data_IF_049470367789
#
_entry.id   IF_049470367789
#
_cell.length_a   1.000
_cell.length_b   1.000
_cell.length_c   1.000
_cell.angle_alpha   90.00
_cell.angle_beta   90.00
_cell.angle_gamma   90.00
#
_symmetry.space_group_name_H-M   'P 1'
#
loop_
_entity.id
_entity.type
_entity.pdbx_description
1 polymer ?
#
# COMPACT_ATOMS: atom_id res chain seq x y z
N UNK A 1 -37.70 53.24 37.99
CA UNK A 1 -36.56 54.22 37.78
C UNK A 1 -35.58 52.73 38.95
N UNK A 2 -34.29 52.89 38.31
CA UNK A 2 -33.43 53.13 37.01
C UNK A 2 -33.48 52.62 36.17
N UNK A 3 -33.33 52.16 34.46
CA UNK A 3 -32.40 52.55 34.35
C UNK A 3 -30.72 52.25 33.93
N UNK A 4 -30.40 50.83 33.54
CA UNK A 4 -29.28 51.02 33.81
C UNK A 4 -28.95 50.45 32.07
N UNK A 5 -27.48 51.42 32.02
CA UNK A 5 -26.84 51.58 30.33
C UNK A 5 -26.44 49.87 30.31
N UNK A 6 -26.06 49.48 29.25
CA UNK A 6 -25.04 49.01 28.52
C UNK A 6 -23.72 49.07 28.63
N UNK A 7 -22.84 48.35 29.25
CA UNK A 7 -21.32 48.76 29.40
C UNK A 7 -20.85 47.81 27.97
N UNK A 8 -19.74 49.43 27.98
CA UNK A 8 -18.44 49.31 26.39
C UNK A 8 -17.30 48.39 26.98
N UNK A 9 -17.24 47.00 26.34
CA UNK A 9 -16.34 46.50 26.02
C UNK A 9 -14.86 46.58 25.96
N UNK A 10 -14.20 47.09 26.77
CA UNK A 10 -12.69 47.55 27.35
C UNK A 10 -12.03 46.76 25.83
N UNK A 11 -11.00 47.80 25.26
CA UNK A 11 -9.80 47.42 24.41
C UNK A 11 -8.93 47.20 25.25
N UNK A 12 -8.28 46.55 25.18
CA UNK A 12 -6.85 46.12 25.96
C UNK A 12 -6.23 44.07 25.76
N UNK A 13 -5.90 44.30 23.97
CA UNK A 13 -5.30 43.24 23.83
C UNK A 13 -3.47 43.42 23.49
N UNK A 14 -2.55 43.01 23.82
CA UNK A 14 -1.16 43.01 23.38
C UNK A 14 -0.86 41.93 22.49
N UNK A 15 -0.90 42.41 21.01
CA UNK A 15 -0.47 41.36 20.31
C UNK A 15 1.02 41.07 20.25
N UNK A 16 1.29 40.28 20.41
CA UNK A 16 2.97 39.33 20.53
C UNK A 16 3.20 39.30 19.18
N UNK A 17 3.78 40.19 17.78
CA UNK A 17 4.04 39.89 16.76
C UNK A 17 5.10 39.13 16.68
N UNK A 18 5.37 38.32 16.47
CA UNK A 18 6.78 37.46 16.70
C UNK A 18 7.32 37.79 15.12
N UNK A 19 7.88 38.52 14.48
CA UNK A 19 9.04 38.82 13.45
C UNK A 19 10.04 37.96 13.72
N UNK A 20 9.54 37.27 12.08
CA UNK A 20 10.80 35.87 11.88
C UNK A 20 11.61 36.69 11.23
N UNK A 21 13.02 36.37 11.47
CA UNK A 21 13.75 36.79 9.79
C UNK A 21 13.91 36.39 8.86
N UNK A 22 14.10 37.47 7.76
CA UNK A 22 13.99 36.97 5.97
C UNK A 22 15.08 35.69 5.77
N UNK A 23 14.06 34.87 5.42
CA UNK A 23 14.92 33.96 4.58
C UNK A 23 16.20 34.32 3.83
N UNK A 24 17.52 33.58 4.26
CA UNK A 24 18.53 33.62 3.50
C UNK A 24 18.36 32.57 2.41
N UNK A 25 18.52 32.79 1.08
CA UNK A 25 18.28 31.31 0.07
C UNK A 25 20.37 31.92 -0.41
N UNK A 26 20.54 30.59 0.06
CA UNK A 26 21.80 30.16 -0.29
C UNK A 26 22.10 28.60 -0.13
N UNK A 27 21.46 27.80 -1.00
CA UNK A 27 21.97 26.62 -1.10
C UNK A 27 23.66 26.56 -1.68
N UNK A 28 24.72 25.61 -0.99
CA UNK A 28 26.12 25.58 -1.75
C UNK A 28 25.83 24.12 -2.68
N UNK A 29 26.09 25.42 -3.99
CA UNK A 29 25.89 24.07 -5.25
C UNK A 29 27.60 23.41 -5.05
N UNK A 30 27.30 21.72 -5.10
CA UNK A 30 27.96 21.14 -4.88
C UNK A 30 28.38 20.49 -6.04
N UNK A 31 28.89 21.01 -7.61
CA UNK A 31 28.83 20.23 -8.72
C UNK A 31 30.60 18.98 -8.72
N UNK A 32 30.21 17.80 -8.66
CA UNK A 32 31.17 16.53 -8.69
C UNK A 32 30.62 16.58 -9.86
N UNK A 33 32.20 16.36 -10.57
CA UNK A 33 32.27 15.84 -12.34
C UNK A 33 32.30 14.93 -12.13
N UNK A 34 31.26 13.95 -13.53
CA UNK A 34 31.48 12.81 -13.44
C UNK A 34 32.14 12.38 -14.76
N UNK A 35 33.77 11.82 -14.53
CA UNK A 35 34.24 11.25 -15.05
C UNK A 35 33.96 9.58 -15.64
N UNK A 36 33.22 9.48 -17.02
CA UNK A 36 32.93 8.36 -17.50
C UNK A 36 34.57 7.28 -17.41
N UNK A 37 34.66 6.07 -17.04
CA UNK A 37 35.71 5.01 -17.18
C UNK A 37 35.22 4.67 -19.06
N UNK A 38 36.30 4.85 -19.53
CA UNK A 38 36.29 4.08 -20.85
C UNK A 38 37.09 2.83 -20.35
N UNK A 39 36.54 1.47 -20.12
CA UNK A 39 36.94 0.41 -20.37
C UNK A 39 37.03 -0.63 -21.85
N UNK A 40 38.01 -0.86 -21.95
CA UNK A 40 37.90 -1.46 -23.63
C UNK A 40 37.62 -2.59 -23.70
N UNK A 41 36.58 -2.09 -25.28
CA UNK A 41 36.46 -3.79 -26.19
C UNK A 41 37.19 -4.02 -26.70
N UNK A 42 37.62 -5.19 -25.97
CA UNK A 42 38.54 -6.40 -26.65
C UNK A 42 37.67 -8.14 -26.23
N UNK A 43 36.71 -8.08 -27.51
CA UNK A 43 36.23 -9.62 -27.45
C UNK A 43 36.94 -10.30 -28.88
N UNK A 44 37.90 -11.38 -28.36
CA UNK A 44 38.09 -12.27 -28.96
C UNK A 44 37.61 -13.28 -28.77
N UNK A 45 37.15 -14.25 -30.11
CA UNK A 45 36.31 -15.49 -29.62
C UNK A 45 37.11 -16.81 -28.76
N UNK A 46 36.45 -17.95 -28.36
CA UNK A 46 36.85 -19.01 -27.45
C UNK A 46 36.94 -20.35 -28.54
N UNK A 47 38.21 -20.93 -28.41
CA UNK A 47 38.35 -22.44 -28.30
C UNK A 47 38.74 -22.79 -29.76
N UNK A 48 39.50 -23.82 -29.56
CA UNK A 48 39.86 -25.05 -29.50
C UNK A 48 41.11 -25.89 -29.43
N UNK A 49 41.35 -27.06 -28.90
CA UNK A 49 42.46 -27.66 -28.14
C UNK A 49 43.62 -27.45 -27.29
N UNK A 50 43.50 -28.08 -26.09
CA UNK A 50 44.08 -29.20 -25.76
C UNK A 50 44.17 -29.90 -24.42
N UNK A 51 43.82 -31.35 -24.23
CA UNK A 51 43.63 -31.97 -23.05
C UNK A 51 44.31 -31.52 -21.65
N UNK A 52 43.30 -31.72 -20.74
CA UNK A 52 44.34 -32.21 -19.48
C UNK A 52 42.89 -32.19 -18.21
N UNK A 53 42.46 -33.57 -17.79
CA UNK A 53 42.13 -33.57 -16.67
C UNK A 53 42.98 -33.39 -15.47
N UNK A 54 42.25 -32.86 -14.67
CA UNK A 54 42.85 -33.53 -13.29
C UNK A 54 42.10 -32.65 -11.93
N UNK A 55 40.86 -32.95 -11.41
CA UNK A 55 40.33 -32.75 -10.97
C UNK A 55 40.65 -33.72 -9.07
N UNK A 56 40.96 -32.84 -8.12
CA UNK A 56 40.48 -33.87 -6.82
C UNK A 56 40.44 -32.39 -5.87
N UNK A 57 38.75 -33.07 -5.36
CA UNK A 57 38.39 -32.58 -4.24
C UNK A 57 39.47 -32.81 -2.73
N UNK A 58 39.59 -32.25 -2.09
CA UNK A 58 39.55 -32.82 -0.60
C UNK A 58 38.82 -32.75 0.44
N UNK A 59 38.40 -33.96 0.74
CA UNK A 59 37.37 -33.56 1.84
C UNK A 59 37.76 -34.04 3.16
N UNK A 60 37.60 -33.01 4.12
CA UNK A 60 38.17 -33.39 5.60
C UNK A 60 36.62 -33.70 6.67
N UNK A 61 37.06 -35.05 7.24
CA UNK A 61 36.04 -35.95 8.21
C UNK A 61 37.15 -36.28 9.20
N UNK A 62 36.62 -36.33 10.34
CA UNK A 62 37.20 -36.66 12.35
C UNK A 62 37.24 -37.69 12.50
N UNK A 63 37.67 -37.67 13.19
CA UNK A 63 38.39 -38.93 14.06
C UNK A 63 37.57 -39.64 14.51
N UNK A 64 37.61 -41.24 14.36
CA UNK A 64 37.21 -42.54 15.17
C UNK A 64 38.10 -43.27 15.13
N UNK A 65 38.54 -43.82 16.60
CA UNK A 65 38.99 -44.60 17.36
C UNK A 65 39.05 -46.66 17.00
N UNK A 66 40.53 -46.48 17.35
CA UNK A 66 41.02 -47.98 17.69
C UNK A 66 41.08 -48.81 16.51
N UNK A 67 42.69 -49.31 15.83
CA UNK A 67 43.46 -50.24 15.13
C UNK A 67 42.53 -51.64 15.89
N UNK A 68 42.56 -52.54 15.31
CA UNK A 68 44.04 -53.89 16.01
C UNK A 68 44.99 -53.58 15.48
N UNK A 69 46.41 -53.99 15.75
CA UNK A 69 47.79 -54.14 14.97
C UNK A 69 47.46 -55.62 14.22
N UNK A 70 47.71 -54.82 12.92
CA UNK A 70 48.36 -56.06 12.16
C UNK A 70 49.73 -55.89 12.17
N UNK A 71 50.41 -56.85 12.88
CA UNK A 71 51.91 -57.78 12.68
C UNK A 71 52.01 -58.14 11.42
N UNK A 72 52.62 -57.00 10.84
CA UNK A 72 53.39 -57.51 9.82
C UNK A 72 54.23 -58.75 9.69
N UNK A 73 54.07 -60.15 9.21
CA UNK A 73 55.43 -60.83 9.46
C UNK A 73 57.21 -60.50 9.10
N UNK A 74 57.27 -60.63 10.09
CA UNK A 74 58.80 -60.25 9.47
C UNK A 74 59.34 -61.57 9.61
N UNK A 75 58.79 -62.56 9.06
CA UNK A 75 59.24 -64.00 9.07
C UNK A 75 59.67 -64.70 7.69
N UNK A 76 59.16 -64.08 7.21
CA UNK A 76 59.13 -64.12 5.40
C UNK A 76 60.66 -63.81 4.73
N UNK A 77 61.24 -62.91 5.56
CA UNK A 77 62.38 -62.39 4.39
C UNK A 77 64.04 -63.05 5.41
N UNK A 78 63.89 -64.15 5.83
CA UNK A 78 65.47 -64.71 6.90
C UNK A 78 64.96 -66.07 5.85
N UNK A 79 63.92 -66.50 5.05
CA UNK A 79 63.67 -68.06 4.73
C UNK A 79 64.36 -68.54 3.33
N UNK A 80 65.02 -67.42 2.87
CA UNK A 80 65.74 -66.81 1.42
C UNK A 80 66.94 -67.63 1.43
N UNK A 81 67.74 -68.06 2.82
CA UNK A 81 69.07 -68.31 2.75
C UNK A 81 69.60 -69.85 3.48
N UNK A 82 68.31 -70.61 3.89
CA UNK A 82 68.39 -71.82 4.14
C UNK A 82 68.00 -72.85 3.44
N UNK A 83 68.07 -72.93 1.73
CA UNK A 83 67.90 -74.65 1.28
C UNK A 83 68.87 -74.37 -0.27
N UNK A 84 70.06 -74.84 -0.37
CA UNK A 84 70.20 -75.67 -1.20
C UNK A 84 71.72 -76.84 -0.46
N UNK A 85 71.02 -77.67 -0.40
CA UNK A 85 71.62 -79.03 0.07
C UNK A 85 72.85 -79.12 -0.89
N UNK A 86 73.92 -80.14 -0.16
CA UNK A 86 74.76 -80.62 -0.58
C UNK A 86 75.22 -81.52 -0.46
N UNK A 87 75.73 -82.41 -1.85
CA UNK A 87 75.14 -83.52 -2.57
C UNK A 87 76.68 -84.51 -1.60
N UNK A 88 76.55 -85.63 -1.11
CA UNK A 88 77.90 -86.19 -0.22
C UNK A 88 78.28 -87.33 -0.80
N UNK A 89 79.81 -87.15 -2.07
CA UNK A 89 81.00 -88.31 -2.06
C UNK A 89 81.13 -88.13 -3.17
N UNK A 90 82.68 -87.79 -2.38
CA UNK A 90 84.22 -88.45 -2.68
C UNK A 90 84.85 -88.69 -1.38
N UNK A 91 85.54 -89.82 -1.84
CA UNK A 91 86.19 -90.84 -1.08
C UNK A 91 87.49 -90.03 -0.50
N UNK A 92 88.29 -89.90 0.66
CA UNK A 92 89.13 -89.12 0.78
C UNK A 92 90.52 -90.34 1.39
N UNK A 93 91.59 -90.04 0.61
CA UNK A 93 92.42 -90.87 0.92
C UNK A 93 93.46 -90.33 1.83
N UNK A 94 94.05 -90.50 3.15
CA UNK A 94 94.67 -89.44 3.96
C UNK A 94 96.24 -89.09 3.41
N UNK A 95 96.24 -87.47 3.34
CA UNK A 95 97.56 -86.69 3.29
C UNK A 95 97.04 -85.87 4.56
N UNK A 96 98.63 -85.78 5.35
CA UNK A 96 98.79 -85.60 6.53
C UNK A 96 99.83 -84.33 7.12
N UNK A 97 99.27 -83.38 7.54
CA UNK A 97 100.15 -83.14 8.58
C UNK A 97 99.76 -81.49 9.59
N UNK A 98 99.68 -81.42 10.42
CA UNK A 98 100.23 -79.99 11.48
C UNK A 98 99.32 -78.84 11.52
N UNK A 99 99.11 -79.01 12.52
CA UNK A 99 98.12 -77.87 13.69
C UNK A 99 98.93 -76.71 13.75
N UNK A 100 98.45 -75.32 13.82
CA UNK A 100 99.23 -74.14 14.23
C UNK A 100 97.92 -73.52 14.87
N UNK A 101 98.15 -73.50 16.28
CA UNK A 101 96.93 -72.80 17.48
C UNK A 101 97.32 -71.03 17.05
N UNK A 102 97.24 -70.82 16.12
CA UNK A 102 97.12 -69.15 15.53
C UNK A 102 95.95 -68.52 14.97
N UNK A 103 95.61 -69.11 14.22
CA UNK A 103 94.24 -68.54 13.83
C UNK A 103 92.99 -68.82 14.33
N UNK A 104 92.76 -69.55 15.62
CA UNK A 104 91.42 -69.49 16.42
C UNK A 104 91.40 -68.13 17.12
N UNK A 105 92.79 -67.41 17.61
CA UNK A 105 92.47 -65.98 18.84
C UNK A 105 92.07 -64.94 17.62
N UNK A 106 92.33 -64.66 16.27
CA UNK A 106 92.16 -64.02 15.55
C UNK A 106 90.64 -63.17 15.12
N UNK A 107 89.82 -64.72 14.80
CA UNK A 107 88.30 -65.16 14.86
C UNK A 107 87.51 -64.11 15.93
N UNK A 108 88.45 -64.42 17.36
CA UNK A 108 87.77 -64.20 18.40
C UNK A 108 87.79 -62.34 18.94
N UNK A 109 88.52 -61.76 18.50
CA UNK A 109 88.46 -61.12 18.24
C UNK A 109 87.47 -59.73 17.67
N UNK A 110 87.83 -60.12 16.34
CA UNK A 110 87.13 -59.82 15.24
C UNK A 110 85.44 -59.67 15.53
N UNK A 111 85.23 -60.80 16.92
CA UNK A 111 83.88 -60.34 16.94
C UNK A 111 83.60 -59.71 18.09
N UNK A 112 84.04 -59.40 18.98
CA UNK A 112 84.57 -58.42 20.33
C UNK A 112 84.78 -57.25 19.13
N UNK A 113 85.14 -56.41 18.35
CA UNK A 113 85.33 -55.31 17.97
C UNK A 113 83.93 -55.22 17.09
N UNK A 114 83.05 -56.63 16.11
CA UNK A 114 81.79 -55.68 15.89
C UNK A 114 80.48 -55.81 16.74
N UNK A 115 80.77 -56.20 18.19
CA UNK A 115 79.55 -56.22 19.00
C UNK A 115 80.12 -55.01 19.67
N UNK A 116 81.12 -54.63 19.73
CA UNK A 116 81.37 -53.30 20.47
C UNK A 116 80.94 -51.75 19.44
N UNK A 117 81.30 -52.22 18.45
CA UNK A 117 80.94 -50.98 17.02
C UNK A 117 79.26 -51.24 17.03
N UNK A 118 78.48 -51.78 17.05
CA UNK A 118 77.07 -51.99 17.48
C UNK A 118 76.50 -51.94 18.39
N UNK A 119 76.75 -51.87 19.46
CA UNK A 119 76.81 -51.11 20.92
C UNK A 119 76.76 -49.65 21.16
N UNK A 120 77.97 -48.95 20.12
CA UNK A 120 78.25 -47.73 20.17
C UNK A 120 76.89 -47.22 18.92
N UNK A 121 76.78 -47.85 18.11
CA UNK A 121 75.97 -47.23 17.47
C UNK A 121 74.77 -46.99 17.44
N UNK A 122 74.07 -48.25 18.26
CA UNK A 122 72.79 -47.75 19.12
C UNK A 122 72.95 -47.08 20.36
N UNK A 123 74.23 -46.91 20.88
CA UNK A 123 74.12 -45.49 21.81
C UNK A 123 74.21 -44.40 21.69
N UNK A 124 73.94 -43.76 20.31
CA UNK A 124 74.25 -42.86 19.45
C UNK A 124 73.48 -42.67 18.44
N UNK A 125 72.50 -43.70 18.40
CA UNK A 125 71.26 -43.51 17.84
C UNK A 125 70.39 -42.25 18.69
N UNK A 126 69.94 -41.31 17.79
CA UNK A 126 69.46 -40.05 18.24
C UNK A 126 67.94 -40.28 18.73
N UNK A 127 67.32 -40.16 20.02
CA UNK A 127 65.76 -39.72 20.09
C UNK A 127 65.21 -38.98 20.22
N UNK A 128 64.08 -38.58 19.21
CA UNK A 128 63.40 -37.41 19.16
C UNK A 128 62.43 -37.40 19.91
N UNK A 129 61.95 -36.61 20.69
CA UNK A 129 61.06 -36.46 21.53
C UNK A 129 59.75 -35.25 20.72
N UNK A 130 58.94 -35.57 20.34
CA UNK A 130 57.79 -34.70 19.46
C UNK A 130 56.84 -34.05 20.60
N UNK A 131 56.94 -32.70 21.31
CA UNK A 131 56.11 -32.38 21.65
C UNK A 131 54.88 -31.45 20.80
N UNK A 132 54.28 -32.10 21.06
CA UNK A 132 52.69 -31.48 20.08
C UNK A 132 51.99 -30.45 21.34
N UNK A 133 51.91 -29.00 21.10
CA UNK A 133 51.24 -28.27 21.86
C UNK A 133 49.85 -28.03 21.37
N UNK A 134 48.68 -27.75 20.86
CA UNK A 134 47.57 -27.30 19.98
C UNK A 134 47.31 -25.71 20.58
N UNK A 135 47.68 -25.11 19.06
CA UNK A 135 47.28 -24.14 19.56
C UNK A 135 45.78 -23.94 19.03
N UNK A 136 45.00 -22.88 19.34
CA UNK A 136 43.69 -22.69 19.30
C UNK A 136 43.50 -20.97 19.03
N UNK A 137 43.18 -21.16 17.94
CA UNK A 137 43.37 -19.63 17.20
C UNK A 137 41.60 -19.23 17.38
N UNK A 138 41.06 -18.45 17.69
CA UNK A 138 40.04 -17.91 17.87
C UNK A 138 39.60 -17.36 16.63
N UNK A 139 38.66 -17.67 15.63
CA UNK A 139 37.85 -17.56 14.16
C UNK A 139 36.88 -16.68 14.78
N UNK A 140 37.26 -15.20 14.05
CA UNK A 140 35.89 -14.45 14.32
C UNK A 140 35.28 -14.83 12.66
N UNK A 141 33.85 -15.02 12.45
CA UNK A 141 33.09 -15.12 11.60
C UNK A 141 32.26 -13.91 11.52
N UNK A 142 31.94 -12.67 10.76
CA UNK A 142 30.89 -11.98 11.09
C UNK A 142 29.93 -12.22 9.97
N UNK A 143 28.92 -12.56 9.82
CA UNK A 143 27.49 -13.19 9.76
C UNK A 143 26.92 -11.75 9.42
N UNK A 144 26.51 -11.65 8.68
CA UNK A 144 25.31 -10.28 8.18
C UNK A 144 23.87 -10.66 7.92
N UNK A 145 22.95 -10.19 8.22
CA UNK A 145 21.66 -10.75 8.94
C UNK A 145 20.35 -9.72 8.02
N UNK A 146 19.83 -9.91 7.74
CA UNK A 146 18.70 -8.99 7.11
C UNK A 146 17.45 -9.20 6.33
N UNK A 147 16.68 -8.44 6.27
CA UNK A 147 15.23 -8.84 5.95
C UNK A 147 15.45 -9.05 4.52
N UNK A 148 14.64 -10.26 3.57
CA UNK A 148 14.94 -10.54 2.48
C UNK A 148 14.38 -8.61 1.61
N UNK A 149 15.21 -8.39 0.84
CA UNK A 149 14.67 -7.24 0.24
C UNK A 149 15.31 -7.01 -0.88
N UNK A 150 14.86 -6.64 -2.27
CA UNK A 150 15.50 -6.65 -3.64
C UNK A 150 16.98 -5.62 -3.68
N UNK A 151 17.74 -5.92 -3.98
CA UNK A 151 18.86 -5.35 -4.16
C UNK A 151 20.55 -5.22 -2.62
N UNK A 152 19.94 -5.98 -1.76
CA UNK A 152 20.79 -6.47 -1.05
C UNK A 152 21.25 -7.72 -0.66
N UNK A 153 21.86 -7.94 -0.39
CA UNK A 153 22.76 -9.71 -0.07
C UNK A 153 23.08 -9.58 1.36
N UNK A 154 22.59 -10.39 2.06
CA UNK A 154 22.67 -10.57 3.21
C UNK A 154 22.71 -12.41 3.46
N UNK A 155 24.39 -12.67 4.66
CA UNK A 155 24.55 -14.00 4.38
C UNK A 155 23.14 -14.83 5.46
N UNK A 156 22.35 -14.10 5.93
CA UNK A 156 21.29 -14.43 6.20
C UNK A 156 19.94 -13.63 5.89
N UNK A 157 18.84 -14.64 5.71
CA UNK A 157 17.39 -13.38 4.97
C UNK A 157 16.86 -14.11 5.80
N UNK A 158 15.67 -12.92 6.29
CA UNK A 158 14.36 -13.05 7.52
C UNK A 158 13.19 -12.64 5.92
N UNK A 159 12.66 -13.71 5.93
CA UNK A 159 11.45 -13.42 5.30
C UNK A 159 10.60 -12.17 6.24
N UNK A 160 10.02 -11.02 5.99
CA UNK A 160 9.21 -10.75 6.83
C UNK A 160 7.91 -11.42 6.44
N UNK A 161 6.53 -10.94 7.51
CA UNK A 161 5.11 -11.66 7.69
C UNK A 161 4.89 -10.15 6.98
N UNK A 162 3.38 -10.91 6.46
CA UNK A 162 2.60 -9.48 5.99
C UNK A 162 1.62 -9.93 6.88
N UNK A 163 1.25 -8.54 7.10
CA UNK A 163 0.01 -8.25 7.67
C UNK A 163 -1.08 -7.17 7.02
N UNK A 164 -2.46 -7.49 7.38
CA UNK A 164 -3.55 -6.66 6.63
C UNK A 164 -4.81 -6.46 6.98
N UNK A 165 -5.56 -5.15 6.84
CA UNK A 165 -7.04 -4.92 6.83
C UNK A 165 -7.74 -3.97 6.78
N UNK A 166 -8.86 -3.87 6.32
CA UNK A 166 -9.55 -2.90 5.68
C UNK A 166 -9.78 -1.66 6.72
N UNK A 167 -9.83 -0.44 6.56
CA UNK A 167 -9.78 0.82 6.97
C UNK A 167 -11.23 1.17 6.48
N UNK A 168 -12.46 0.94 7.91
CA UNK A 168 -13.78 2.03 7.30
C UNK A 168 -13.94 2.86 7.59
N UNK A 169 -14.48 4.10 6.85
CA UNK A 169 -15.14 5.32 7.28
C UNK A 169 -16.20 5.93 6.80
N UNK A 170 -17.39 6.30 7.42
CA UNK A 170 -18.54 7.00 6.74
C UNK A 170 -18.51 8.18 7.26
N UNK A 171 -19.54 8.91 6.44
CA UNK A 171 -19.58 10.34 6.86
C UNK A 171 -20.69 11.05 6.31
N UNK A 172 -21.71 12.11 6.90
CA UNK A 172 -22.89 12.22 6.30
C UNK A 172 -22.60 14.38 5.84
N UNK A 173 -23.32 15.02 5.50
CA UNK A 173 -22.89 16.46 5.62
C UNK A 173 -24.67 16.57 4.60
N UNK A 174 -25.25 17.93 5.37
CA UNK A 174 -26.60 18.19 4.56
C UNK A 174 -25.91 18.62 2.96
N UNK A 175 -27.28 18.30 2.30
CA UNK A 175 -27.11 18.76 0.57
C UNK A 175 -27.46 19.96 0.70
N UNK A 176 -26.17 21.08 -0.58
CA UNK A 176 -26.54 22.08 -1.08
C UNK A 176 -26.73 23.10 -2.29
N UNK A 177 -27.58 21.51 -2.78
CA UNK A 177 -28.04 21.91 -4.25
C UNK A 177 -29.37 21.82 -3.91
N UNK A 178 -30.16 23.08 -4.83
CA UNK A 178 -31.90 23.42 -4.66
C UNK A 178 -32.08 23.13 -6.23
N UNK A 179 -33.68 22.90 -6.23
CA UNK A 179 -34.17 22.76 -7.33
C UNK A 179 -35.49 23.46 -7.02
N UNK A 180 -35.96 24.39 -7.69
CA UNK A 180 -37.34 24.16 -7.82
C UNK A 180 -38.46 23.66 -8.79
N UNK A 181 -39.27 23.34 -8.36
CA UNK A 181 -40.69 22.83 -9.11
C UNK A 181 -41.90 23.70 -8.82
N UNK A 182 -43.05 23.49 -9.63
CA UNK A 182 -44.43 24.53 -9.71
C UNK A 182 -44.93 23.56 -8.33
N UNK A 183 -45.75 24.44 -7.36
CA UNK A 183 -46.15 23.24 -6.55
C UNK A 183 -47.68 24.19 -6.38
N UNK A 184 -48.52 24.91 -6.38
CA UNK A 184 -49.46 25.86 -6.57
C UNK A 184 -49.46 26.72 -7.81
N UNK A 185 -50.93 26.46 -8.39
CA UNK A 185 -51.53 27.03 -9.65
C UNK A 185 -52.18 28.75 -9.07
N UNK A 186 -51.73 29.94 -9.75
CA UNK A 186 -52.36 30.99 -9.35
C UNK A 186 -53.74 31.04 -9.77
N UNK A 187 -54.43 31.91 -8.36
CA UNK A 187 -56.06 31.81 -8.92
C UNK A 187 -56.45 33.47 -8.40
N UNK A 188 -57.33 33.37 -8.78
CA UNK A 188 -57.91 35.35 -9.01
C UNK A 188 -58.93 35.32 -10.26
N UNK A 189 -59.85 36.53 -10.43
CA UNK A 189 -61.06 36.35 -10.68
C UNK A 189 -60.40 37.21 -11.92
N UNK A 190 -61.60 37.35 -13.06
CA UNK A 190 -61.89 38.22 -14.54
C UNK A 190 -63.16 38.95 -14.00
N UNK A 191 -63.17 39.97 -14.23
CA UNK A 191 -64.38 40.60 -14.89
C UNK A 191 -64.87 40.80 -15.80
N UNK A 192 -66.03 40.05 -16.36
CA UNK A 192 -66.57 39.53 -17.56
C UNK A 192 -67.25 40.92 -17.70
N UNK A 193 -67.47 41.71 -19.41
CA UNK A 193 -68.22 42.89 -20.11
C UNK A 193 -68.65 41.96 -20.59
N UNK A 194 -70.47 42.13 -20.83
CA UNK A 194 -70.81 41.83 -22.02
C UNK A 194 -71.48 43.13 -22.71
N UNK A 195 -71.45 43.66 -23.95
CA UNK A 195 -71.75 44.47 -24.89
C UNK A 195 -73.15 44.04 -25.25
N UNK A 196 -73.80 42.78 -25.70
CA UNK A 196 -74.75 42.29 -26.09
C UNK A 196 -76.08 42.43 -25.32
N UNK A 197 -77.26 42.62 -26.31
CA UNK A 197 -78.29 42.87 -25.53
C UNK A 197 -79.37 41.43 -25.00
N UNK A 198 -78.35 40.29 -25.13
CA UNK A 198 -78.47 38.99 -24.84
C UNK A 198 -77.92 38.69 -23.62
N UNK A 199 -78.10 37.92 -22.57
CA UNK A 199 -77.42 37.05 -21.73
C UNK A 199 -76.35 36.24 -22.54
N UNK A 200 -75.02 36.10 -22.08
CA UNK A 200 -74.43 35.24 -22.45
C UNK A 200 -73.82 33.79 -21.39
N UNK A 201 -73.79 32.72 -21.82
CA UNK A 201 -73.42 31.85 -20.62
C UNK A 201 -71.59 31.25 -20.99
N UNK A 202 -71.11 31.18 -20.21
CA UNK A 202 -69.92 31.00 -20.21
C UNK A 202 -69.30 29.50 -19.51
N UNK A 203 -69.12 28.40 -19.79
CA UNK A 203 -68.92 27.51 -19.72
C UNK A 203 -67.33 27.45 -18.41
N UNK A 204 -67.34 26.53 -17.65
CA UNK A 204 -66.00 26.19 -16.91
C UNK A 204 -64.95 25.78 -17.72
N UNK A 205 -63.72 26.28 -17.41
CA UNK A 205 -62.35 25.63 -18.48
C UNK A 205 -62.39 26.63 -19.76
N UNK A 206 -62.87 27.66 -19.98
CA UNK A 206 -63.15 28.62 -20.52
C UNK A 206 -61.83 29.41 -20.71
N UNK A 207 -60.67 29.47 -21.86
CA UNK A 207 -59.30 29.86 -21.78
C UNK A 207 -58.98 31.60 -21.53
N UNK A 208 -58.54 31.88 -21.09
CA UNK A 208 -58.19 33.69 -21.03
C UNK A 208 -56.47 33.63 -21.29
N UNK A 209 -56.48 34.40 -22.50
CA UNK A 209 -54.70 33.94 -22.69
C UNK A 209 -54.39 35.56 -22.12
N UNK A 210 -53.19 35.37 -21.20
CA UNK A 210 -52.37 36.85 -21.34
C UNK A 210 -51.55 37.13 -22.57
N UNK A 211 -50.80 38.80 -22.33
CA UNK A 211 -50.16 39.34 -23.66
C UNK A 211 -49.01 38.60 -23.42
N UNK A 212 -48.56 38.04 -22.43
CA UNK A 212 -47.01 36.84 -22.18
C UNK A 212 -47.56 35.64 -22.51
N UNK A 213 -48.76 35.60 -22.78
CA UNK A 213 -48.95 34.01 -23.44
C UNK A 213 -49.15 32.80 -22.23
N UNK A 214 -49.44 33.51 -21.03
CA UNK A 214 -50.07 32.80 -19.68
C UNK A 214 -51.68 32.54 -20.11
N UNK A 215 -51.85 31.12 -19.89
CA UNK A 215 -53.14 31.02 -19.52
C UNK A 215 -54.31 30.39 -18.28
N UNK A 216 -55.44 30.79 -18.27
CA UNK A 216 -56.20 30.93 -17.45
C UNK A 216 -57.53 30.32 -17.69
N UNK A 217 -58.10 29.32 -16.84
CA UNK A 217 -59.32 28.54 -17.25
C UNK A 217 -60.27 29.42 -16.28
N UNK A 218 -61.48 29.53 -17.03
CA UNK A 218 -62.47 29.50 -15.90
C UNK A 218 -62.93 28.46 -14.65
N UNK A 219 -62.78 28.63 -13.57
CA UNK A 219 -63.50 27.44 -12.39
C UNK A 219 -64.92 27.18 -12.54
N UNK A 220 -65.93 28.05 -12.80
CA UNK A 220 -67.30 27.63 -12.68
C UNK A 220 -67.68 27.91 -13.87
N UNK A 221 -69.62 27.74 -14.29
CA UNK A 221 -69.99 28.15 -14.82
C UNK A 221 -70.49 29.73 -14.89
N UNK A 222 -70.64 30.72 -15.81
CA UNK A 222 -70.97 31.96 -15.56
C UNK A 222 -71.94 32.46 -16.14
N UNK A 223 -73.21 33.20 -16.39
CA UNK A 223 -74.00 33.59 -16.90
C UNK A 223 -73.90 35.10 -16.93
N UNK A 224 -73.02 35.44 -17.80
CA UNK A 224 -73.06 37.30 -17.98
C UNK A 224 -74.26 37.74 -18.08
N UNK A 225 -75.11 39.07 -17.64
CA UNK A 225 -75.95 39.68 -17.99
C UNK A 225 -76.27 40.15 -19.54
N UNK A 226 -77.41 40.56 -20.05
CA UNK A 226 -77.24 41.43 -21.04
C UNK A 226 -76.87 43.22 -20.74
N UNK A 227 -76.40 44.01 -21.94
CA UNK A 227 -76.26 45.69 -21.26
C UNK A 227 -77.57 45.73 -21.64
N UNK A 228 -77.82 46.72 -20.79
CA UNK A 228 -79.39 47.76 -20.18
C UNK A 228 -78.78 49.44 -21.01
N UNK A 229 -79.03 49.35 -22.30
CA UNK A 229 -79.07 50.64 -23.03
C UNK A 229 -80.40 51.28 -22.68
N UNK A 230 -81.36 51.25 -22.14
CA UNK A 230 -82.60 51.90 -22.08
C UNK A 230 -83.30 52.03 -20.55
N UNK A 231 -82.20 51.05 -19.49
CA UNK A 231 -82.40 51.67 -18.15
C UNK A 231 -81.43 51.77 -17.54
N UNK A 232 -80.84 50.79 -17.00
CA UNK A 232 -79.50 51.53 -16.29
C UNK A 232 -78.19 52.05 -17.09
N UNK A 233 -78.28 52.12 -18.35
CA UNK A 233 -77.27 52.74 -18.94
C UNK A 233 -75.95 52.22 -19.07
N UNK A 234 -75.40 50.86 -18.83
CA UNK A 234 -74.74 50.47 -18.39
C UNK A 234 -74.35 48.76 -19.43
N UNK A 235 -73.14 48.44 -19.11
CA UNK A 235 -72.81 46.92 -19.86
C UNK A 235 -73.45 46.09 -19.20
N UNK A 236 -73.24 44.73 -19.39
CA UNK A 236 -73.82 43.69 -18.24
C UNK A 236 -72.71 43.42 -17.54
N UNK A 237 -72.09 42.73 -16.34
CA UNK A 237 -70.89 42.53 -15.99
C UNK A 237 -71.49 41.44 -14.71
N UNK A 238 -70.24 40.52 -14.71
CA UNK A 238 -70.15 39.59 -13.62
C UNK A 238 -68.48 39.30 -13.39
N UNK A 239 -68.45 38.50 -12.08
CA UNK A 239 -66.88 38.59 -12.21
C UNK A 239 -67.04 36.47 -11.97
N UNK A 240 -65.89 36.08 -12.77
CA UNK A 240 -65.45 35.05 -13.04
C UNK A 240 -64.05 34.70 -12.38
N UNK A 241 -64.34 33.49 -11.72
CA UNK A 241 -63.14 32.80 -10.91
C UNK A 241 -62.43 32.13 -11.93
N UNK A 242 -61.29 32.40 -11.93
CA UNK A 242 -60.10 31.70 -12.88
C UNK A 242 -58.80 31.08 -11.69
N UNK A 243 -58.18 30.12 -12.53
CA UNK A 243 -57.19 29.22 -11.98
C UNK A 243 -56.11 29.58 -13.38
N UNK A 244 -54.93 29.39 -13.21
CA UNK A 244 -53.83 29.44 -14.15
C UNK A 244 -53.85 27.68 -14.64
N UNK A 245 -53.38 27.96 -15.67
CA UNK A 245 -53.61 26.14 -16.46
C UNK A 245 -52.44 25.61 -15.94
N UNK A 246 -50.86 26.46 -15.99
CA UNK A 246 -49.64 25.67 -15.96
C UNK A 246 -49.39 26.16 -14.06
N UNK A 247 -48.81 25.38 -13.20
CA UNK A 247 -48.63 25.70 -11.90
C UNK A 247 -47.85 26.43 -12.10
N UNK A 248 -47.22 27.25 -10.73
CA UNK A 248 -45.75 28.06 -10.68
C UNK A 248 -45.86 29.35 -10.44
N UNK A 249 -44.71 29.82 -9.54
CA UNK A 249 -45.01 31.38 -10.20
C UNK A 249 -45.15 32.17 -10.85
N UNK A 250 -45.09 31.09 -12.33
CA UNK A 250 -45.12 32.25 -13.58
C UNK A 250 -46.70 31.97 -14.01
N UNK A 251 -47.85 31.81 -13.35
CA UNK A 251 -48.46 31.94 -13.14
C UNK A 251 -49.88 33.37 -12.96
N UNK A 252 -48.62 34.02 -11.96
CA UNK A 252 -48.97 35.04 -11.64
C UNK A 252 -49.24 35.77 -12.20
N UNK A 253 -49.95 37.32 -11.90
CA UNK A 253 -50.09 38.06 -12.57
C UNK A 253 -50.83 39.30 -12.54
N UNK A 254 -49.70 40.42 -12.35
CA UNK A 254 -50.45 41.94 -12.06
C UNK A 254 -52.08 42.43 -12.76
N UNK A 255 -52.51 43.02 -11.89
CA UNK A 255 -54.08 43.55 -12.11
C UNK A 255 -53.51 44.16 -13.51
N UNK A 256 -54.88 44.18 -14.31
CA UNK A 256 -55.25 44.88 -15.74
C UNK A 256 -54.05 44.27 -16.96
N UNK A 257 -53.65 42.99 -16.28
CA UNK A 257 -52.39 42.51 -17.38
C UNK A 257 -53.18 41.55 -18.48
N UNK A 258 -54.33 40.86 -18.12
CA UNK A 258 -54.90 39.76 -18.30
C UNK A 258 -56.38 40.66 -19.32
N UNK A 259 -56.37 40.72 -20.11
CA UNK A 259 -57.31 41.85 -20.71
C UNK A 259 -57.77 41.08 -22.58
N UNK A 260 -58.98 41.00 -23.00
CA UNK A 260 -58.92 40.56 -24.50
C UNK A 260 -60.63 40.17 -24.76
N UNK A 261 -61.12 39.31 -25.52
CA UNK A 261 -62.10 39.08 -25.85
C UNK A 261 -62.49 37.54 -26.26
N UNK A 262 -63.03 37.16 -26.02
CA UNK A 262 -63.88 35.92 -26.48
C UNK A 262 -64.24 35.43 -27.55
N UNK A 263 -64.40 35.01 -28.39
CA UNK A 263 -65.29 34.97 -29.54
C UNK A 263 -66.82 34.83 -29.45
N UNK A 264 -67.16 34.32 -29.00
CA UNK A 264 -69.16 35.10 -27.86
C UNK A 264 -69.02 36.47 -27.57
N UNK A 265 -68.34 37.32 -28.13
CA UNK A 265 -68.03 38.74 -27.59
C UNK A 265 -67.81 39.61 -26.29
N UNK A 266 -67.60 38.12 -25.64
CA UNK A 266 -67.54 39.34 -24.27
C UNK A 266 -66.10 39.69 -23.82
N UNK A 267 -65.67 41.02 -23.63
CA UNK A 267 -64.81 41.13 -23.26
C UNK A 267 -64.22 40.69 -21.13
N UNK A 268 -63.02 40.39 -21.12
CA UNK A 268 -62.76 40.03 -19.83
C UNK A 268 -61.26 40.70 -19.60
N UNK A 269 -61.37 41.35 -18.48
CA UNK A 269 -59.61 41.82 -17.55
C UNK A 269 -59.57 41.33 -16.06
N UNK A 270 -58.51 41.19 -15.61
CA UNK A 270 -58.39 40.93 -14.28
C UNK A 270 -58.53 42.55 -13.83
N UNK A 271 -59.32 42.84 -12.97
CA UNK A 271 -59.25 44.19 -11.96
C UNK A 271 -58.05 43.48 -11.09
N UNK A 272 -58.46 42.70 -10.56
CA UNK A 272 -56.98 42.32 -9.09
C UNK A 272 -56.23 41.16 -9.57
N UNK A 273 -54.65 41.51 -8.87
CA UNK A 273 -53.73 40.44 -9.37
C UNK A 273 -54.29 39.02 -9.09
N UNK A 274 -53.40 38.02 -9.95
CA UNK A 274 -53.84 36.61 -10.08
C UNK A 274 -52.19 36.27 -9.18
N UNK A 275 -52.53 35.79 -7.81
CA UNK A 275 -51.72 35.58 -7.01
C UNK A 275 -52.19 34.06 -6.95
N UNK A 276 -51.18 33.20 -5.70
CA UNK A 276 -50.99 32.15 -5.29
C UNK A 276 -50.05 30.98 -5.98
N UNK A 277 -49.66 31.24 -7.20
CA UNK A 277 -48.68 30.74 -7.99
C UNK A 277 -46.99 30.41 -6.97
N UNK A 278 -46.95 29.13 -6.80
CA UNK A 278 -45.75 29.04 -6.06
C UNK A 278 -45.35 28.13 -6.56
N UNK A 279 -43.40 28.15 -6.15
CA UNK A 279 -41.99 27.45 -6.79
C UNK A 279 -42.11 26.77 -5.06
N UNK A 280 -41.91 25.07 -5.34
CA UNK A 280 -41.38 24.12 -4.13
C UNK A 280 -40.23 24.03 -4.37
N UNK A 281 -39.31 24.54 -3.10
CA UNK A 281 -37.82 24.06 -3.12
C UNK A 281 -37.78 22.75 -2.64
N UNK A 282 -36.83 21.99 -3.37
CA UNK A 282 -36.22 20.71 -3.32
C UNK A 282 -34.61 20.63 -2.80
N UNK A 283 -34.48 20.37 -1.62
CA UNK A 283 -33.03 20.36 -1.52
C UNK A 283 -32.57 18.95 -2.50
N UNK A 284 -31.18 18.73 -3.21
CA UNK A 284 -30.33 18.14 -4.25
C UNK A 284 -28.96 18.01 -3.54
N UNK A 285 -28.69 17.00 -3.94
CA UNK A 285 -27.05 16.36 -4.12
C UNK A 285 -26.32 17.86 -4.85
N UNK A 286 -25.31 18.27 -4.98
CA UNK A 286 -24.69 19.29 -5.58
C UNK A 286 -23.16 18.30 -5.94
N UNK A 287 -22.20 18.73 -6.49
CA UNK A 287 -20.98 17.96 -7.15
C UNK A 287 -20.20 18.09 -6.34
N UNK A 288 -20.41 19.58 -5.50
CA UNK A 288 -19.34 20.55 -4.43
C UNK A 288 -19.54 19.57 -3.27
N UNK A 289 -20.88 19.12 -2.98
CA UNK A 289 -21.24 18.40 -1.80
C UNK A 289 -20.48 16.85 -1.90
N UNK A 290 -20.45 16.01 -2.65
CA UNK A 290 -19.59 14.94 -3.09
C UNK A 290 -18.62 15.24 -2.81
N UNK A 291 -17.80 15.98 -3.35
CA UNK A 291 -16.59 16.37 -3.69
C UNK A 291 -15.84 16.72 -2.44
N UNK A 292 -16.78 17.13 -1.47
CA UNK A 292 -16.57 17.85 0.31
C UNK A 292 -16.45 16.81 1.10
N UNK A 293 -17.42 15.69 0.90
CA UNK A 293 -17.80 14.41 1.41
C UNK A 293 -16.36 13.43 0.94
N UNK A 294 -15.92 13.51 -0.04
CA UNK A 294 -14.98 12.51 -0.27
C UNK A 294 -13.70 12.88 0.19
N UNK A 295 -13.89 14.18 0.14
CA UNK A 295 -12.36 14.85 0.80
C UNK A 295 -12.11 14.41 2.13
N UNK A 296 -13.28 14.45 2.54
CA UNK A 296 -13.18 14.60 4.08
C UNK A 296 -12.97 13.05 4.78
N UNK A 297 -13.69 12.03 3.94
CA UNK A 297 -14.03 10.75 4.55
C UNK A 297 -12.13 9.92 3.95
N UNK A 298 -11.97 10.56 3.07
CA UNK A 298 -10.16 9.99 2.54
C UNK A 298 -9.30 10.49 3.52
N UNK A 299 -9.19 11.53 4.12
CA UNK A 299 -8.60 12.25 5.03
C UNK A 299 -8.76 11.18 6.17
N UNK A 300 -9.68 10.72 6.30
CA UNK A 300 -10.35 10.20 8.01
C UNK A 300 -9.48 8.64 7.86
N UNK A 301 -9.73 8.51 6.62
CA UNK A 301 -8.99 6.58 6.01
C UNK A 301 -7.69 6.93 6.23
N UNK A 302 -7.10 7.98 5.67
CA UNK A 302 -5.12 8.12 5.68
C UNK A 302 -5.40 8.14 7.04
N UNK A 303 -5.74 8.70 8.21
CA UNK A 303 -5.26 9.47 9.61
C UNK A 303 -5.49 7.35 10.38
N UNK A 304 -6.70 6.97 10.05
CA UNK A 304 -6.56 5.51 10.52
C UNK A 304 -6.02 4.86 9.74
N UNK A 305 -5.18 4.81 9.10
CA UNK A 305 -4.50 3.50 8.04
C UNK A 305 -3.07 3.37 9.06
N UNK A 306 -2.54 4.09 9.73
CA UNK A 306 -1.30 3.65 10.33
C UNK A 306 -1.78 3.24 11.60
N UNK A 307 -2.99 3.61 12.98
CA UNK A 307 -3.45 3.12 13.89
C UNK A 307 -3.99 1.91 13.93
N UNK A 308 -4.99 1.52 12.69
CA UNK A 308 -5.12 0.26 12.15
C UNK A 308 -4.16 -0.70 11.76
N UNK A 309 -3.45 -0.40 11.38
CA UNK A 309 -2.05 -1.11 11.45
C UNK A 309 -1.18 -1.51 12.57
N UNK A 310 -0.84 -0.49 12.98
CA UNK A 310 -0.12 -0.65 14.20
C UNK A 310 -0.95 -1.45 15.03
N UNK A 311 -2.01 -1.86 15.32
CA UNK A 311 -2.99 -2.34 16.52
C UNK A 311 -2.59 -4.20 15.85
N UNK A 312 -2.62 -4.08 14.48
CA UNK A 312 -2.28 -5.46 13.93
C UNK A 312 -1.17 -6.16 14.58
N UNK A 313 0.04 -5.36 14.65
CA UNK A 313 1.32 -6.04 14.86
C UNK A 313 1.08 -6.96 16.41
N UNK A 314 1.86 -8.31 15.89
CA UNK A 314 1.70 -9.45 16.37
C UNK A 314 2.94 -8.70 17.55
N UNK A 315 2.36 -8.83 19.38
CA UNK A 315 3.62 -8.92 20.46
C UNK A 315 4.99 -9.57 20.37
N UNK A 316 6.14 -8.61 20.40
CA UNK A 316 7.24 -8.94 20.11
C UNK A 316 7.70 -8.54 18.54
N UNK A 317 7.10 -8.42 17.70
CA UNK A 317 7.03 -8.16 15.98
C UNK A 317 7.34 -6.64 16.13
N UNK A 318 7.79 -6.07 14.98
CA UNK A 318 7.96 -4.95 14.82
C UNK A 318 7.81 -4.58 12.85
N UNK A 319 6.69 -3.50 12.69
CA UNK A 319 6.12 -2.76 11.44
C UNK A 319 7.62 -2.15 10.63
N UNK A 320 7.55 -2.80 9.42
CA UNK A 320 8.71 -2.31 8.66
C UNK A 320 8.11 -1.17 7.94
N UNK A 321 9.40 -0.25 8.47
CA UNK A 321 8.76 1.38 7.97
C UNK A 321 9.01 1.28 6.65
N UNK A 322 8.17 1.80 5.67
CA UNK A 322 7.70 1.99 4.61
C UNK A 322 7.24 0.93 3.80
N UNK A 323 7.17 0.21 4.43
CA UNK A 323 6.13 -1.31 3.78
C UNK A 323 4.82 -1.37 3.91
N UNK A 324 4.38 -0.09 3.88
CA UNK A 324 3.05 0.31 4.17
C UNK A 324 2.70 0.56 2.49
N UNK A 325 1.73 -0.39 2.11
CA UNK A 325 0.64 -0.36 1.05
C UNK A 325 -0.45 0.34 1.13
N UNK A 326 -1.18 0.81 0.43
CA UNK A 326 -2.84 1.06 -0.06
C UNK A 326 -3.19 0.70 -0.98
N UNK A 327 -4.65 -0.14 -0.53
CA UNK A 327 -4.86 -0.74 -1.79
C UNK A 327 -5.71 0.59 -2.41
N UNK A 328 -6.70 0.40 -4.17
CA UNK A 328 -7.80 1.24 -3.71
C UNK A 328 -9.44 1.22 -2.88
N UNK A 329 -9.33 2.50 -2.55
CA UNK A 329 -10.64 2.89 -1.59
C UNK A 329 -11.59 2.63 -2.57
N UNK A 330 -12.29 1.51 -1.80
CA UNK A 330 -13.84 1.91 -2.53
C UNK A 330 -14.84 2.84 -1.85
N UNK A 331 -15.30 3.24 -2.54
CA UNK A 331 -16.20 4.76 -2.05
C UNK A 331 -17.83 4.42 -2.62
N UNK A 332 -19.08 4.39 -1.97
CA UNK A 332 -20.20 4.24 -1.73
C UNK A 332 -21.01 5.73 -1.47
N UNK A 333 -21.59 5.89 -2.48
CA UNK A 333 -22.51 6.99 -2.26
C UNK A 333 -23.82 6.70 -2.19
N UNK A 334 -24.61 7.22 -1.29
CA UNK A 334 -26.13 6.62 -0.95
C UNK A 334 -26.94 7.50 -2.45
N UNK A 335 -26.47 8.81 -2.38
CA UNK A 335 -27.54 9.37 -3.72
C UNK A 335 -25.69 9.86 -4.69
N UNK A 336 -26.48 10.01 -5.83
CA UNK A 336 -26.33 10.53 -7.06
C UNK A 336 -26.40 12.19 -7.07
N UNK A 337 -25.49 12.86 -8.05
CA UNK A 337 -25.22 14.25 -8.18
C UNK A 337 -26.70 14.41 -9.12
N UNK A 338 -27.47 15.79 -8.20
CA UNK A 338 -28.58 16.06 -8.74
C UNK A 338 -29.71 15.00 -8.22
N UNK A 339 -29.65 14.33 -7.57
CA UNK A 339 -30.79 13.63 -6.57
C UNK A 339 -31.49 14.30 -5.60
N UNK A 340 -32.91 14.07 -5.29
CA UNK A 340 -33.69 14.68 -4.47
C UNK A 340 -33.29 13.72 -2.23
N UNK A 341 -32.28 14.52 -2.24
CA UNK A 341 -31.95 14.31 -1.31
C UNK A 341 -31.54 15.75 0.10
N UNK A 342 -32.05 15.93 1.06
CA UNK A 342 -31.57 16.33 2.39
C UNK A 342 -29.97 16.05 3.07
N UNK A 343 -29.58 14.88 2.81
CA UNK A 343 -28.47 14.36 3.47
C UNK A 343 -27.73 13.68 2.04
N UNK A 344 -26.65 13.91 2.15
CA UNK A 344 -25.50 12.82 1.53
C UNK A 344 -24.69 11.72 2.64
N UNK A 345 -24.91 10.64 2.29
CA UNK A 345 -24.40 10.14 2.96
C UNK A 345 -23.05 8.95 2.16
N UNK A 346 -21.71 8.65 2.47
CA UNK A 346 -20.41 7.87 1.81
C UNK A 346 -20.26 7.03 2.77
N UNK A 347 -19.71 5.60 2.41
CA UNK A 347 -19.56 4.52 3.00
C UNK A 347 -17.68 4.22 2.52
N UNK A 348 -16.82 4.43 3.18
CA UNK A 348 -15.62 4.27 2.27
C UNK A 348 -15.20 2.94 2.63
N UNK A 349 -14.48 2.12 2.30
CA UNK A 349 -13.47 0.93 2.74
C UNK A 349 -12.11 0.99 1.82
N UNK A 350 -11.07 1.07 2.73
CA UNK A 350 -10.01 1.09 1.97
C UNK A 350 -8.89 0.00 2.48
N UNK A 351 -8.36 -0.82 1.99
CA UNK A 351 -7.72 -2.06 2.11
C UNK A 351 -5.81 -1.54 2.29
N UNK A 352 -5.63 -1.75 3.40
CA UNK A 352 -3.92 -1.50 3.87
C UNK A 352 -3.76 -2.59 4.44
N UNK A 353 -1.95 -2.90 3.85
CA UNK A 353 -1.06 -3.68 3.89
C UNK A 353 -0.27 -3.63 4.60
N UNK A 354 0.49 -4.56 5.34
CA UNK A 354 2.44 -3.95 5.61
C UNK A 354 2.85 -5.43 6.11
N UNK A 355 4.41 -4.90 6.07
CA UNK A 355 5.14 -5.91 6.66
C UNK A 355 5.62 -6.09 7.85
N UNK A 356 6.18 -6.91 8.56
CA UNK A 356 6.31 -7.02 10.28
C UNK A 356 7.24 -8.27 10.26
N UNK A 357 8.16 -7.92 11.08
CA UNK A 357 9.24 -8.71 11.62
C UNK A 357 9.70 -8.83 12.82
N UNK A 358 9.86 -10.08 13.37
CA UNK A 358 10.67 -10.47 14.48
C UNK A 358 12.13 -10.14 14.85
N UNK A 359 12.42 -9.19 15.72
CA UNK A 359 13.62 -8.96 15.96
C UNK A 359 14.18 -10.39 16.44
N UNK A 360 13.68 -10.45 17.62
CA UNK A 360 13.88 -11.82 18.31
C UNK A 360 14.41 -13.49 17.60
N UNK A 361 13.65 -13.21 16.94
CA UNK A 361 13.62 -14.65 15.55
C UNK A 361 15.20 -14.30 14.75
N UNK A 362 14.84 -13.19 14.23
CA UNK A 362 15.75 -12.72 13.15
C UNK A 362 17.54 -12.65 13.70
N UNK A 363 17.69 -12.66 15.48
CA UNK A 363 18.72 -12.89 16.47
C UNK A 363 19.12 -14.50 16.53
N UNK A 364 18.20 -15.23 16.63
CA UNK A 364 18.11 -16.81 16.73
C UNK A 364 18.34 -17.31 15.57
N UNK A 365 17.82 -16.99 14.90
CA UNK A 365 18.32 -17.45 13.53
C UNK A 365 19.93 -17.33 12.55
N UNK A 366 20.22 -15.60 13.24
CA UNK A 366 21.57 -15.33 13.23
C UNK A 366 22.70 -16.26 13.70
N UNK A 367 22.56 -16.35 15.48
CA UNK A 367 22.86 -17.56 16.15
C UNK A 367 23.25 -18.80 15.53
N UNK A 368 22.01 -19.16 14.87
CA UNK A 368 22.16 -20.40 14.83
C UNK A 368 23.00 -20.72 13.28
N UNK A 369 22.79 -20.36 12.56
CA UNK A 369 23.82 -19.73 11.27
C UNK A 369 25.29 -19.62 11.70
N UNK A 370 26.00 -18.74 12.59
CA UNK A 370 27.18 -18.56 13.35
C UNK A 370 27.46 -19.43 13.71
N UNK A 371 26.96 -20.39 14.38
CA UNK A 371 27.57 -21.52 15.12
C UNK A 371 27.65 -22.78 14.32
N UNK A 372 27.25 -23.05 12.60
CA UNK A 372 27.35 -24.01 11.77
C UNK A 372 28.43 -24.04 11.25
#
# INVERSE_FOLDING_TARGET
>A
MPAESPAEPSADAPTSRIDLPPATDTAPTASVPLTPWRGLDTVAPVDEDEMGDDSYSFVITPPGRHHPVQTEDLDASWAAWSSRQFDPAHEIAPAHRRSSRHGRRAAVSILILLTILVALLVAVAPSATIAVTPRIDAVEARVTVGLDQPGRSFDVHVAPAAIGATVTASASIPTTGERFIPDAAATGSLLLTNPRLTPVHIEAGAIATDASGGEYATTTDITVPPADPYGSMTFGSATAPIRAVAPGAEGNADAETIYGQWDNGIFFTNRDPITGGTMKRIATVSDADRASLEKTVRGDLDARSSTTLDGLVPVGATLLEGSMQRGEATLRFDHAAGDDATTLHLEASLPVSGQVFDPEAMKTQATAEATR
#
